data_IF_050889270504
#
_entry.id   IF_050889270504
#
_cell.length_a   1.000
_cell.length_b   1.000
_cell.length_c   1.000
_cell.angle_alpha   90.00
_cell.angle_beta   90.00
_cell.angle_gamma   90.00
#
_symmetry.space_group_name_H-M   'P 1'
#
loop_
_entity.id
_entity.type
_entity.pdbx_description
1 polymer ?
#
# COMPACT_ATOMS: atom_id res chain seq x y z
N UNK A 1 2.65 6.34 -12.32
CA UNK A 1 2.42 5.84 -11.04
C UNK A 1 3.65 5.22 -10.42
N UNK A 2 3.67 6.26 -9.02
CA UNK A 2 4.93 5.32 -8.29
C UNK A 2 4.43 4.65 -6.77
N UNK A 3 5.77 3.84 -6.67
CA UNK A 3 5.66 3.11 -5.18
C UNK A 3 6.41 3.55 -4.18
N UNK A 4 5.70 4.23 -3.10
CA UNK A 4 6.79 4.86 -2.28
C UNK A 4 6.33 4.17 -1.11
N UNK A 5 6.29 3.41 -0.59
CA UNK A 5 6.64 2.67 0.39
C UNK A 5 5.59 1.38 0.42
N UNK A 6 6.26 0.43 1.19
CA UNK A 6 5.71 -1.40 1.70
C UNK A 6 5.52 -1.29 3.31
N UNK A 7 4.36 -2.01 3.21
CA UNK A 7 4.55 -1.92 4.90
C UNK A 7 3.83 -3.71 5.56
N UNK A 8 4.08 -4.58 6.16
CA UNK A 8 3.18 -5.64 6.57
C UNK A 8 1.80 -5.18 6.81
N UNK A 9 0.68 -5.83 7.14
CA UNK A 9 -0.31 -5.55 7.19
C UNK A 9 -0.77 -5.30 8.92
N UNK A 10 -1.07 -4.58 9.73
CA UNK A 10 -0.84 -4.07 10.84
C UNK A 10 -1.30 -5.98 11.87
N UNK A 11 -2.73 -6.18 11.27
CA UNK A 11 -3.39 -7.50 11.91
C UNK A 11 -2.63 -8.58 10.95
N UNK A 12 -1.54 -8.94 11.39
CA UNK A 12 -0.73 -10.12 10.59
C UNK A 12 -1.31 -11.79 11.10
N UNK A 13 -1.67 -11.51 12.41
CA UNK A 13 -2.53 -12.54 13.15
C UNK A 13 -3.96 -13.19 11.80
N UNK A 14 -4.58 -11.99 11.63
CA UNK A 14 -5.76 -12.43 10.25
C UNK A 14 -5.38 -12.10 9.03
N UNK A 15 -4.47 -11.34 8.78
CA UNK A 15 -3.64 -11.48 7.77
C UNK A 15 -2.44 -11.75 7.24
N UNK A 16 -2.07 -13.50 7.89
CA UNK A 16 -0.61 -13.72 7.77
C UNK A 16 0.43 -13.41 6.08
N UNK A 17 1.21 -12.89 5.94
CA UNK A 17 1.83 -12.92 4.60
C UNK A 17 1.67 -11.37 3.62
N UNK A 18 0.61 -10.82 4.42
CA UNK A 18 -0.25 -9.62 3.45
C UNK A 18 0.48 -8.17 4.09
N UNK A 19 1.21 -7.74 2.80
CA UNK A 19 1.47 -6.61 2.83
C UNK A 19 0.79 -5.39 2.06
N UNK A 20 1.23 -4.53 2.36
CA UNK A 20 0.48 -3.10 1.53
C UNK A 20 1.00 -2.10 1.16
N UNK A 21 1.20 -1.69 -0.15
CA UNK A 21 1.87 -1.09 -1.06
C UNK A 21 1.16 0.09 -1.26
N UNK A 22 2.00 1.18 -0.85
CA UNK A 22 1.32 3.27 -0.86
C UNK A 22 1.82 3.35 -2.54
N UNK A 23 0.96 3.21 -3.25
CA UNK A 23 0.94 3.99 -4.65
C UNK A 23 0.47 4.95 -5.18
N UNK A 24 1.37 5.84 -5.80
CA UNK A 24 0.79 7.06 -5.90
C UNK A 24 0.28 7.30 -7.54
N UNK A 25 -0.88 7.52 -7.73
CA UNK A 25 -1.34 8.06 -8.79
C UNK A 25 -2.18 9.27 -8.79
N UNK A 26 -0.97 10.16 -9.79
CA UNK A 26 -1.88 11.25 -9.55
C UNK A 26 -1.36 12.17 -8.51
N UNK A 27 -2.07 12.82 -7.90
CA UNK A 27 -2.42 13.68 -6.54
C UNK A 27 -2.96 12.55 -5.49
N UNK A 28 -3.30 11.58 -5.75
CA UNK A 28 -3.57 10.51 -4.56
C UNK A 28 -3.03 9.06 -4.38
N UNK A 29 -2.75 9.15 -2.79
CA UNK A 29 -2.48 7.74 -2.50
C UNK A 29 -3.31 6.78 -2.50
N UNK A 30 -3.20 5.63 -3.15
CA UNK A 30 -3.88 4.20 -3.23
C UNK A 30 -3.13 3.37 -2.02
N UNK A 31 -3.46 2.62 -1.08
CA UNK A 31 -3.05 1.24 -0.32
C UNK A 31 -3.49 -0.14 -1.48
N UNK A 32 -2.67 -0.65 -1.53
CA UNK A 32 -2.75 -1.68 -2.32
C UNK A 32 -2.20 -3.26 -2.03
N UNK A 33 -3.39 -3.84 -1.07
CA UNK A 33 -2.71 -4.83 -0.21
C UNK A 33 -2.62 -6.10 -1.42
N UNK A 34 -1.46 -6.51 -1.19
CA UNK A 34 -0.85 -7.74 -1.90
C UNK A 34 -0.39 -8.74 -0.90
N UNK A 35 -0.83 -10.19 -1.01
CA UNK A 35 0.58 -11.53 -0.75
C UNK A 35 1.66 -12.00 -1.68
N UNK A 36 2.69 -12.30 -1.22
CA UNK A 36 3.61 -12.14 -2.04
C UNK A 36 4.16 -13.87 -1.70
N UNK A 37 3.68 -14.31 -3.47
CA UNK A 37 4.23 -15.88 -3.11
C UNK A 37 5.70 -15.85 -3.62
N UNK A 38 6.48 -17.30 -4.05
CA UNK A 38 7.08 -17.17 -4.37
C UNK A 38 7.71 -16.64 -5.83
N UNK A 39 6.87 -16.74 -6.77
CA UNK A 39 7.09 -15.97 -8.42
C UNK A 39 5.84 -15.32 -8.58
N UNK A 40 5.08 -15.00 -7.69
CA UNK A 40 3.49 -14.55 -7.77
C UNK A 40 3.08 -13.51 -6.94
N UNK A 41 2.91 -11.99 -7.59
CA UNK A 41 1.75 -11.31 -6.90
C UNK A 41 0.64 -11.27 -6.70
N UNK A 42 -0.08 -11.76 -6.03
CA UNK A 42 -1.51 -11.77 -5.72
C UNK A 42 -1.84 -9.92 -5.00
N UNK A 43 -2.43 -9.15 -6.45
CA UNK A 43 -3.07 -7.77 -5.58
C UNK A 43 -4.44 -8.18 -5.34
N UNK A 44 -5.08 -7.59 -4.15
CA UNK A 44 -6.53 -7.24 -4.05
C UNK A 44 -6.71 -5.74 -4.21
N UNK A 45 -7.91 -5.42 -3.79
CA UNK A 45 -8.88 -4.55 -4.18
C UNK A 45 -8.03 -3.06 -3.94
N UNK A 46 -7.43 -2.02 -4.87
CA UNK A 46 -6.71 -0.81 -4.53
C UNK A 46 -7.90 -0.43 -3.40
N UNK A 47 -7.22 0.43 -2.55
CA UNK A 47 -7.84 1.55 -1.57
C UNK A 47 -7.32 2.94 -1.57
N UNK A 48 -8.34 4.30 -1.64
CA UNK A 48 -7.89 5.27 -1.79
C UNK A 48 -7.99 5.97 -0.33
N UNK A 49 -6.73 5.98 0.25
CA UNK A 49 -7.04 6.79 1.32
C UNK A 49 -6.33 8.29 1.43
N UNK A 50 -7.06 9.11 2.04
CA UNK A 50 -6.69 10.29 2.35
C UNK A 50 -5.70 10.58 3.18
N UNK A 51 -5.67 9.29 4.28
CA UNK A 51 -4.67 9.35 5.39
C UNK A 51 -3.38 9.18 4.89
N UNK A 52 -3.18 8.70 4.01
CA UNK A 52 -1.84 7.93 3.26
C UNK A 52 -1.84 9.22 2.23
N UNK A 53 -2.36 9.81 1.64
CA UNK A 53 -2.18 11.19 0.28
C UNK A 53 -1.87 12.01 1.22
N UNK A 54 -2.30 12.62 2.52
CA UNK A 54 -1.91 13.68 3.73
C UNK A 54 -0.40 13.23 4.02
N UNK A 55 0.07 11.57 4.43
CA UNK A 55 1.21 11.21 5.24
C UNK A 55 2.32 11.40 3.57
N UNK A 56 2.14 10.73 2.31
CA UNK A 56 3.42 10.48 1.91
C UNK A 56 3.11 11.82 0.48
N UNK A 57 2.31 12.51 0.19
CA UNK A 57 2.20 13.50 -0.55
C UNK A 57 2.60 14.55 0.05
N UNK A 58 2.63 14.97 1.52
CA UNK A 58 2.94 16.07 1.89
C UNK A 58 4.51 16.03 2.00
N UNK A 59 5.23 16.69 1.40
CA UNK A 59 6.88 17.12 1.21
C UNK A 59 6.95 17.38 2.60
N UNK A 60 7.67 17.40 3.85
CA UNK A 60 8.12 17.76 4.44
C UNK A 60 8.84 19.14 4.31
N UNK A 61 7.99 20.28 4.12
CA UNK A 61 8.88 21.22 4.25
C UNK A 61 9.03 22.05 5.55
#
# INVERSE_FOLDING_TARGET
MDIRHTFEHPNQERYSGQKIAVVIIDAYAYLVPYLEHNEEMVLKTIVPSRKATNKYMREKK
#
